data_IF_227618527232
#
_entry.id   IF_227618527232
#
_cell.length_a   1.000
_cell.length_b   1.000
_cell.length_c   1.000
_cell.angle_alpha   90.00
_cell.angle_beta   90.00
_cell.angle_gamma   90.00
#
_symmetry.space_group_name_H-M   'P 1'
#
loop_
_entity.id
_entity.type
_entity.pdbx_description
1 polymer ?
#
# COMPACT_ATOMS: atom_id res chain seq x y z
N UNK A 1 5.56 -18.82 6.87
CA UNK A 1 4.96 -17.97 7.51
C UNK A 1 4.07 -17.32 6.46
N UNK A 2 2.88 -17.08 5.79
CA UNK A 2 2.25 -16.13 5.44
C UNK A 2 2.59 -14.28 5.81
N UNK A 3 2.99 -13.74 5.00
CA UNK A 3 3.42 -12.24 5.27
C UNK A 3 1.95 -11.84 5.72
N UNK A 4 1.48 -10.89 6.84
CA UNK A 4 0.50 -10.20 7.20
C UNK A 4 0.53 -8.72 6.63
N UNK A 5 -0.31 -8.82 5.82
CA UNK A 5 -0.59 -7.48 5.53
C UNK A 5 -1.65 -6.91 5.02
N UNK A 6 -2.38 -5.56 5.41
CA UNK A 6 -3.34 -4.51 5.16
C UNK A 6 -3.45 -3.18 4.62
N UNK A 7 -4.36 -2.61 3.92
CA UNK A 7 -4.41 -1.94 3.10
C UNK A 7 -5.20 -0.78 4.55
N UNK A 8 -4.53 0.30 5.03
CA UNK A 8 -4.80 1.31 5.47
C UNK A 8 -5.72 2.53 5.26
N UNK A 9 -5.92 2.48 4.12
CA UNK A 9 -6.75 3.95 3.41
C UNK A 9 -6.65 3.19 1.82
N UNK A 10 -7.76 3.88 1.27
CA UNK A 10 -7.67 3.80 0.17
C UNK A 10 -7.78 5.17 -0.94
N UNK A 11 -7.26 5.92 -1.78
CA UNK A 11 -6.69 7.40 -2.11
C UNK A 11 -8.26 7.29 -2.72
N UNK A 12 -8.14 8.70 -2.88
CA UNK A 12 -9.34 9.38 -3.71
C UNK A 12 -9.39 9.20 -5.02
N UNK A 13 -8.16 8.38 -5.76
CA UNK A 13 -7.82 8.68 -6.95
C UNK A 13 -8.38 6.72 -7.66
N UNK A 14 -8.88 5.80 -6.56
CA UNK A 14 -9.61 4.95 -6.80
C UNK A 14 -11.15 4.57 -6.24
N UNK A 15 -11.25 5.90 -5.46
CA UNK A 15 -12.82 5.30 -4.68
C UNK A 15 -14.07 6.50 -5.04
N UNK A 16 -14.83 5.68 -5.68
CA UNK A 16 -15.78 6.20 -5.77
C UNK A 16 -16.68 7.41 -5.01
N UNK A 17 -16.25 7.85 -3.64
CA UNK A 17 -16.45 8.57 -3.07
C UNK A 17 -15.58 10.39 -3.24
N UNK A 18 -14.72 10.01 -4.29
CA UNK A 18 -13.70 10.92 -4.72
C UNK A 18 -12.82 11.29 -3.29
N UNK A 19 -12.66 11.00 -2.42
CA UNK A 19 -11.86 10.96 -0.86
C UNK A 19 -11.47 10.00 -0.49
N UNK A 20 -10.61 10.18 0.30
CA UNK A 20 -9.51 9.27 1.53
C UNK A 20 -10.37 8.57 1.71
N UNK A 21 -10.42 7.08 2.04
CA UNK A 21 -11.12 6.53 2.77
C UNK A 21 -10.22 5.23 3.61
N UNK A 22 -10.51 5.71 4.67
CA UNK A 22 -9.43 4.65 5.78
C UNK A 22 -10.40 3.44 6.49
N UNK A 23 -9.47 2.43 6.11
CA UNK A 23 -10.43 1.04 6.71
C UNK A 23 -10.66 0.72 7.64
N UNK A 24 -9.83 1.34 8.24
CA UNK A 24 -9.31 0.78 10.29
C UNK A 24 -9.17 -0.79 10.42
N UNK A 25 -8.64 -1.18 9.57
CA UNK A 25 -7.48 -2.51 9.81
C UNK A 25 -6.67 -2.33 10.82
N UNK A 26 -6.48 -3.76 11.92
CA UNK A 26 -5.59 -3.83 12.51
C UNK A 26 -3.76 -4.24 11.66
N UNK A 27 -3.34 -2.82 12.66
CA UNK A 27 -1.78 -3.36 11.80
C UNK A 27 -0.84 -3.41 13.20
N UNK A 28 -1.42 -4.11 14.12
CA UNK A 28 -0.62 -4.60 14.77
C UNK A 28 0.70 -5.92 14.32
N UNK A 29 1.86 -5.66 14.86
CA UNK A 29 2.92 -6.38 14.47
C UNK A 29 3.31 -6.05 12.54
N UNK A 30 3.22 -4.94 12.36
CA UNK A 30 3.09 -4.71 10.61
C UNK A 30 4.04 -3.19 10.33
N UNK A 31 5.13 -3.20 11.23
CA UNK A 31 5.97 -2.04 11.21
C UNK A 31 6.16 -1.49 9.65
N UNK A 32 6.22 -2.29 8.90
CA UNK A 32 6.45 -1.84 7.48
C UNK A 32 5.43 -1.03 6.85
N UNK A 33 5.73 0.47 6.11
CA UNK A 33 4.24 1.38 5.88
C UNK A 33 4.79 1.19 4.48
N UNK A 34 3.97 1.08 3.74
CA UNK A 34 3.75 0.81 2.13
C UNK A 34 2.82 2.27 1.07
N UNK A 35 3.08 2.01 0.61
CA UNK A 35 2.04 2.22 -0.88
C UNK A 35 2.04 1.91 -2.04
N UNK A 36 0.69 2.21 -2.81
CA UNK A 36 0.60 1.51 -4.15
C UNK A 36 0.37 2.23 -5.10
N UNK A 37 1.02 2.29 -6.41
CA UNK A 37 0.64 3.47 -7.15
C UNK A 37 0.53 2.49 -8.47
N UNK A 38 0.19 3.42 -9.30
CA UNK A 38 -0.44 2.96 -10.70
C UNK A 38 0.77 3.34 -11.82
N UNK A 39 1.02 3.21 -12.66
CA UNK A 39 2.38 3.93 -14.09
C UNK A 39 2.28 4.62 -14.63
N UNK A 40 1.22 5.74 -13.67
CA UNK A 40 1.16 7.18 -13.69
C UNK A 40 1.78 7.74 -12.56
N UNK A 41 2.49 7.14 -11.62
CA UNK A 41 2.62 7.11 -10.31
C UNK A 41 1.55 8.16 -9.50
N UNK A 42 0.37 7.88 -9.83
CA UNK A 42 -0.75 7.86 -8.94
C UNK A 42 -0.80 7.02 -7.72
N UNK A 43 -0.92 7.54 -6.60
CA UNK A 43 -1.04 6.40 -5.35
C UNK A 43 -2.66 5.84 -5.40
N UNK A 44 -2.82 4.60 -5.04
CA UNK A 44 -4.11 4.06 -4.67
C UNK A 44 -4.22 3.92 -3.79
N UNK A 45 -3.17 3.33 -3.10
CA UNK A 45 -3.67 2.94 -1.32
C UNK A 45 -2.39 3.18 -0.44
N UNK A 46 -2.68 3.10 0.78
CA UNK A 46 -1.40 2.84 2.07
C UNK A 46 -1.94 1.64 2.50
N UNK A 47 -0.76 1.00 2.86
CA UNK A 47 -0.97 -0.23 4.10
C UNK A 47 0.32 -0.23 5.24
N UNK A 48 0.35 -1.21 5.81
CA UNK A 48 1.14 -1.80 6.64
C UNK A 48 1.20 -3.30 6.21
N UNK A 49 2.50 -3.89 6.40
CA UNK A 49 3.16 -5.16 6.62
C UNK A 49 4.07 -5.02 7.83
N UNK A 50 3.79 -7.24 7.76
CA UNK A 50 4.95 -7.34 8.86
C UNK A 50 6.70 -8.00 8.07
N UNK A 51 6.55 -8.09 6.97
CA UNK A 51 8.05 -7.51 5.74
C UNK A 51 7.22 -6.77 4.78
N UNK A 52 8.50 -6.32 4.10
CA UNK A 52 9.20 -6.10 2.92
C UNK A 52 8.09 -7.36 1.72
N UNK A 53 7.38 -6.96 1.17
CA UNK A 53 6.93 -7.75 0.05
C UNK A 53 5.92 -7.49 -0.77
N UNK A 54 6.27 -8.22 -2.17
CA UNK A 54 5.31 -8.22 -3.42
C UNK A 54 3.82 -8.25 -3.26
N UNK A 55 3.69 -9.10 -2.40
CA UNK A 55 1.92 -9.61 -2.33
C UNK A 55 1.00 -8.19 -2.21
N UNK A 56 1.09 -7.31 -1.93
CA UNK A 56 -0.32 -6.70 -1.96
C UNK A 56 -0.29 -5.95 -3.23
N UNK A 57 0.99 -5.73 -3.87
CA UNK A 57 0.87 -5.12 -5.46
C UNK A 57 0.85 -6.72 -5.96
N UNK A 58 0.83 -7.77 -6.22
CA UNK A 58 -0.08 -9.03 -6.95
C UNK A 58 -1.18 -9.10 -6.68
N UNK A 59 -2.08 -8.63 -5.82
CA UNK A 59 -3.15 -8.60 -5.01
C UNK A 59 -3.56 -7.49 -6.14
N UNK A 60 -3.54 -6.46 -6.11
CA UNK A 60 -4.06 -4.85 -6.76
C UNK A 60 -3.50 -4.86 -7.74
N UNK A 61 -2.29 -5.40 -8.88
CA UNK A 61 -2.21 -5.26 -9.98
C UNK A 61 -3.70 -6.31 -10.74
N UNK A 62 -3.98 -6.97 -10.39
CA UNK A 62 -5.11 -7.30 -10.79
C UNK A 62 -6.60 -6.86 -11.07
N UNK A 63 -6.61 -6.25 -9.50
CA UNK A 63 -7.79 -5.64 -9.04
C UNK A 63 -8.06 -4.14 -9.28
N UNK A 64 -6.87 -3.52 -9.77
CA UNK A 64 -6.78 -2.32 -9.79
C UNK A 64 -5.87 -1.53 -10.97
N UNK A 65 -5.19 -2.38 -11.59
CA UNK A 65 -3.77 -1.97 -12.01
C UNK A 65 -2.82 -1.43 -11.55
N UNK A 66 -2.33 -1.69 -9.97
CA UNK A 66 -1.19 -1.27 -9.51
C UNK A 66 0.01 -1.71 -10.55
N UNK A 67 1.26 -0.51 -10.61
CA UNK A 67 2.11 -1.03 -11.05
C UNK A 67 3.62 -1.34 -10.33
N UNK A 68 3.02 -0.54 -9.28
CA UNK A 68 4.31 -0.15 -8.36
C UNK A 68 4.23 -0.05 -6.48
N UNK A 69 4.73 -1.02 -6.01
CA UNK A 69 4.92 -0.75 -5.07
C UNK A 69 6.37 -0.40 -3.56
N UNK A 70 6.02 1.03 -3.27
CA UNK A 70 6.77 1.17 -2.39
C UNK A 70 7.17 1.52 -0.90
N UNK A 71 8.17 1.10 -0.08
CA UNK A 71 7.88 1.28 1.00
C UNK A 71 8.55 1.95 1.84
N UNK A 72 8.52 2.71 2.61
CA UNK A 72 8.85 3.87 3.50
C UNK A 72 9.73 3.38 4.13
N UNK A 73 11.57 3.99 3.96
CA UNK A 73 12.56 4.37 4.19
C UNK A 73 12.12 4.80 5.95
N UNK A 74 12.58 3.76 6.65
CA UNK A 74 12.57 4.30 8.24
C UNK A 74 13.20 5.13 9.17
N UNK A 75 14.68 5.40 8.81
CA UNK A 75 15.40 6.37 8.45
C UNK A 75 15.37 7.50 7.59
N UNK A 76 15.23 7.62 6.11
CA UNK A 76 15.25 8.58 5.81
C UNK A 76 13.62 9.17 5.67
N UNK A 77 12.32 8.57 6.21
CA UNK A 77 11.27 9.03 5.77
C UNK A 77 10.79 9.00 4.56
N UNK A 78 11.54 8.56 3.59
CA UNK A 78 11.30 8.96 1.95
C UNK A 78 10.57 7.06 1.66
N UNK A 79 9.84 6.96 0.28
CA UNK A 79 9.26 5.92 0.24
C UNK A 79 10.22 5.59 -1.52
N UNK A 80 10.60 3.97 -1.05
CA UNK A 80 11.56 3.89 -2.42
C UNK A 80 11.11 2.37 -2.76
N UNK A 81 11.11 2.35 -4.04
CA UNK A 81 10.80 0.88 -4.76
C UNK A 81 11.55 -0.04 -4.35
N UNK A 82 10.81 -0.80 -4.00
CA UNK A 82 11.28 -2.58 -3.75
C UNK A 82 12.17 -2.94 -5.07
#
# INVERSE_FOLDING_TARGET
MKVKWNITKWCKSITDSEKDEYTGCDVTGCPHRFRLLDDDNEIYAYGNASAKTFEPLDTYMYDYGCTEIQYKNQETGKYETL
#
